data_IF_519639277822
#
_entry.id   IF_519639277822
#
_cell.length_a   1.000
_cell.length_b   1.000
_cell.length_c   1.000
_cell.angle_alpha   90.00
_cell.angle_beta   90.00
_cell.angle_gamma   90.00
#
_symmetry.space_group_name_H-M   'P 1'
#
loop_
_entity.id
_entity.type
_entity.pdbx_description
1 polymer ?
#
# COMPACT_ATOMS: atom_id res chain seq x y z
N UNK A 1 -4.30 61.20 27.49
CA UNK A 1 -3.77 60.28 27.70
C UNK A 1 -4.05 58.93 27.65
N UNK A 2 -5.33 58.63 28.06
CA UNK A 2 -5.50 56.75 27.90
C UNK A 2 -6.33 56.54 27.00
N UNK A 3 -6.08 56.59 25.29
CA UNK A 3 -6.35 56.34 24.44
C UNK A 3 -5.83 55.95 23.43
N UNK A 4 -4.15 55.63 23.92
CA UNK A 4 -3.42 55.52 23.18
C UNK A 4 -2.82 53.27 22.99
N UNK A 5 -3.90 53.35 24.69
CA UNK A 5 -3.00 51.47 25.12
C UNK A 5 -4.40 50.27 24.63
N UNK A 6 -5.24 50.98 23.45
CA UNK A 6 -6.73 49.91 23.10
C UNK A 6 -5.68 49.84 21.14
N UNK A 7 -5.00 50.45 20.95
CA UNK A 7 -5.17 49.65 19.42
C UNK A 7 -3.59 48.70 19.24
N UNK A 8 -3.22 48.83 20.24
CA UNK A 8 -1.88 47.86 20.62
C UNK A 8 -2.79 46.03 20.85
N UNK A 9 -3.62 46.05 21.41
CA UNK A 9 -4.20 44.86 21.57
C UNK A 9 -5.19 44.21 20.47
N UNK A 10 -5.53 45.03 19.45
CA UNK A 10 -6.00 44.23 18.08
C UNK A 10 -5.62 43.97 16.96
N UNK A 11 -3.78 43.90 17.02
CA UNK A 11 -3.22 43.47 16.42
C UNK A 11 -2.15 42.06 16.88
N UNK A 12 -2.71 41.47 17.71
CA UNK A 12 -2.28 40.34 17.79
C UNK A 12 -3.20 39.02 17.90
N UNK A 13 -4.12 39.57 17.16
CA UNK A 13 -5.29 38.35 17.13
C UNK A 13 -5.05 37.89 15.71
N UNK A 14 -4.59 38.70 14.42
CA UNK A 14 -5.16 37.96 13.41
C UNK A 14 -3.13 36.75 13.05
N UNK A 15 -2.39 36.90 13.48
CA UNK A 15 -0.80 36.32 13.24
C UNK A 15 -1.40 34.89 13.70
N UNK A 16 -2.21 33.63 13.90
CA UNK A 16 -2.43 32.46 13.96
C UNK A 16 -3.20 31.86 13.39
N UNK A 17 -2.78 32.56 11.49
CA UNK A 17 -3.56 31.36 11.02
C UNK A 17 -2.73 30.65 10.61
N UNK A 18 -3.31 29.26 11.40
CA UNK A 18 -2.57 27.91 10.68
C UNK A 18 -2.73 27.17 9.69
N UNK A 19 -2.00 27.89 8.28
CA UNK A 19 -2.37 27.08 7.14
C UNK A 19 -1.70 25.34 7.28
N UNK A 20 -3.03 25.07 7.45
CA UNK A 20 -3.13 23.05 7.38
C UNK A 20 -3.34 22.80 6.19
N UNK A 21 -1.80 22.29 5.04
CA UNK A 21 -1.94 22.13 4.14
C UNK A 21 -2.33 20.36 4.24
N UNK A 22 -3.45 20.06 3.72
CA UNK A 22 -3.83 18.94 3.24
C UNK A 22 -2.65 17.72 2.72
N UNK A 23 -2.03 17.40 3.63
CA UNK A 23 -0.83 15.94 3.18
C UNK A 23 -1.70 14.93 2.70
N UNK A 24 -0.90 14.33 1.35
CA UNK A 24 -1.33 12.83 0.71
C UNK A 24 -0.91 11.79 2.06
N UNK A 25 -2.09 10.91 2.41
CA UNK A 25 -1.76 9.92 3.29
C UNK A 25 -0.52 8.99 2.46
N UNK A 26 0.47 8.40 3.07
CA UNK A 26 1.32 7.20 2.00
C UNK A 26 1.52 6.11 3.32
N UNK A 27 1.42 5.20 3.05
CA UNK A 27 2.45 4.01 3.51
C UNK A 27 2.82 2.87 2.38
N UNK A 28 3.67 2.64 3.24
CA UNK A 28 4.65 1.12 1.79
C UNK A 28 5.26 0.02 3.23
N UNK A 29 5.42 -1.14 1.95
CA UNK A 29 5.95 -1.99 2.26
C UNK A 29 6.42 -2.94 1.95
N UNK A 30 6.98 -3.91 2.37
CA UNK A 30 7.26 -5.32 1.42
C UNK A 30 6.51 -6.28 1.75
N UNK A 31 6.83 -7.41 1.03
CA UNK A 31 5.68 -8.73 0.98
C UNK A 31 6.80 -9.73 -0.12
N UNK A 32 6.30 -10.81 0.15
CA UNK A 32 7.17 -12.02 -0.26
C UNK A 32 6.51 -13.45 0.32
N UNK A 33 6.61 -14.68 -0.52
CA UNK A 33 6.54 -15.99 -0.42
C UNK A 33 7.11 -16.94 -0.87
N UNK A 34 7.78 -17.51 -0.34
CA UNK A 34 8.32 -18.78 -0.58
C UNK A 34 8.12 -20.39 -0.36
N UNK A 35 9.04 -21.30 -0.50
CA UNK A 35 8.72 -22.59 -0.38
C UNK A 35 8.78 -22.90 1.47
N UNK A 36 9.30 -21.84 1.70
CA UNK A 36 9.51 -21.97 3.50
C UNK A 36 7.98 -21.49 4.00
N UNK A 37 7.23 -20.72 3.38
CA UNK A 37 5.81 -20.09 3.89
C UNK A 37 5.09 -21.87 4.08
N UNK A 38 4.31 -21.92 5.42
CA UNK A 38 3.54 -22.74 5.18
C UNK A 38 2.21 -23.01 4.38
N UNK A 39 1.99 -24.35 3.36
CA UNK A 39 1.02 -24.01 2.62
C UNK A 39 1.26 -23.48 1.41
N UNK A 40 2.21 -23.43 0.93
CA UNK A 40 2.85 -22.99 -0.26
C UNK A 40 2.33 -23.53 -1.43
N UNK A 41 1.90 -23.42 -2.21
CA UNK A 41 1.63 -23.65 -3.48
C UNK A 41 2.03 -23.46 -4.77
N UNK A 42 3.01 -22.45 -4.96
CA UNK A 42 3.04 -22.05 -6.08
C UNK A 42 4.16 -22.70 -6.82
N UNK A 43 4.75 -23.67 -6.64
CA UNK A 43 5.67 -24.65 -6.96
C UNK A 43 4.99 -26.00 -7.17
N UNK A 44 3.76 -26.09 -6.97
CA UNK A 44 3.08 -27.63 -7.12
C UNK A 44 2.46 -28.08 -8.47
N UNK A 45 1.99 -28.68 -8.67
CA UNK A 45 1.57 -29.55 -9.66
C UNK A 45 1.18 -28.82 -11.20
N UNK A 46 0.47 -28.88 -11.79
CA UNK A 46 -0.28 -28.11 -12.70
C UNK A 46 -1.30 -27.00 -12.52
N UNK A 47 -1.62 -25.90 -13.67
CA UNK A 47 -3.03 -25.34 -13.84
C UNK A 47 -3.14 -24.22 -12.29
N UNK A 48 -4.11 -23.21 -12.02
CA UNK A 48 -4.35 -22.33 -11.48
C UNK A 48 -4.19 -22.76 -9.76
N UNK A 49 -3.28 -21.55 -9.72
CA UNK A 49 -2.34 -21.88 -7.88
C UNK A 49 -2.14 -20.26 -7.60
N UNK A 50 -2.88 -20.21 -6.37
CA UNK A 50 -2.68 -19.23 -6.08
C UNK A 50 -2.41 -18.67 -4.66
N UNK A 51 -2.00 -17.84 -3.87
CA UNK A 51 -1.55 -17.45 -2.48
C UNK A 51 -2.23 -16.24 -2.07
N UNK A 52 -1.92 -15.78 -0.62
CA UNK A 52 -2.42 -14.61 -0.19
C UNK A 52 -1.99 -14.24 0.73
N UNK A 53 -1.85 -12.90 0.70
CA UNK A 53 -1.03 -12.25 2.08
C UNK A 53 -1.86 -10.95 2.78
N UNK A 54 -2.66 -10.69 3.61
CA UNK A 54 -2.86 -10.23 4.32
C UNK A 54 -2.46 -8.97 5.02
N UNK A 55 -2.39 -7.62 4.22
CA UNK A 55 -1.96 -6.42 5.09
C UNK A 55 -2.73 -5.61 5.58
N UNK A 56 -2.47 -4.75 6.80
CA UNK A 56 -3.18 -3.98 7.81
C UNK A 56 -2.14 -3.51 7.72
N UNK A 57 -2.67 -1.67 7.65
CA UNK A 57 -1.56 -0.51 8.00
C UNK A 57 -1.78 0.38 9.07
N UNK A 58 -0.96 0.25 9.49
CA UNK A 58 0.10 0.60 10.28
C UNK A 58 -1.38 2.05 11.21
N UNK A 59 -1.66 2.64 10.42
CA UNK A 59 -2.70 4.12 10.60
C UNK A 59 -3.75 3.99 9.47
N UNK A 60 -4.59 3.50 9.87
CA UNK A 60 -5.98 3.39 8.58
C UNK A 60 -5.91 4.68 7.72
N UNK A 61 -6.16 4.88 6.57
CA UNK A 61 -6.74 5.93 5.75
C UNK A 61 -7.75 6.70 5.92
N UNK A 62 -8.26 7.98 5.71
CA UNK A 62 -9.29 8.53 5.72
C UNK A 62 -10.87 7.91 4.55
N UNK A 63 -10.15 7.64 3.52
CA UNK A 63 -10.42 7.15 2.23
C UNK A 63 -9.74 5.76 2.41
N UNK A 64 -10.64 4.95 1.08
CA UNK A 64 -10.12 3.88 0.62
C UNK A 64 -8.85 4.44 -0.45
N UNK A 65 -7.65 3.74 -0.20
CA UNK A 65 -6.16 4.34 -0.48
C UNK A 65 -6.33 3.46 -2.25
N UNK A 66 -5.41 4.07 -2.98
CA UNK A 66 -4.69 3.38 -3.98
C UNK A 66 -3.61 2.48 -3.46
N UNK A 67 -3.42 1.39 -4.60
CA UNK A 67 -2.69 0.03 -3.83
C UNK A 67 -1.88 0.08 -5.16
N UNK A 68 -0.37 0.06 -5.09
CA UNK A 68 0.84 0.07 -6.14
C UNK A 68 1.44 -1.32 -5.79
N UNK A 69 1.45 -2.30 -6.60
CA UNK A 69 2.40 -3.57 -5.94
C UNK A 69 3.28 -3.60 -6.78
N UNK A 70 5.03 -3.93 -6.98
CA UNK A 70 5.96 -4.36 -7.70
C UNK A 70 6.56 -5.45 -7.31
N UNK A 71 6.67 -6.13 -7.78
CA UNK A 71 7.31 -7.45 -7.85
C UNK A 71 9.04 -6.80 -8.29
N UNK A 72 9.99 -7.44 -7.33
CA UNK A 72 11.68 -6.97 -7.46
C UNK A 72 12.06 -8.38 -7.58
N UNK A 73 11.81 -9.74 -6.76
CA UNK A 73 12.29 -10.85 -6.72
C UNK A 73 11.69 -12.12 -7.06
N UNK A 74 12.13 -12.77 -8.34
CA UNK A 74 11.13 -13.85 -9.18
C UNK A 74 12.47 -15.06 -8.71
N UNK A 75 11.88 -15.81 -7.71
CA UNK A 75 12.81 -17.67 -8.16
C UNK A 75 11.71 -18.29 -8.59
N UNK A 76 12.30 -19.07 -9.93
CA UNK A 76 11.20 -20.01 -10.55
C UNK A 76 12.28 -20.93 -11.24
N UNK A 77 11.77 -22.24 -12.06
CA UNK A 77 12.14 -23.06 -12.36
C UNK A 77 12.47 -22.57 -13.63
N UNK A 78 14.05 -23.04 -14.34
CA UNK A 78 14.44 -22.53 -15.67
C UNK A 78 14.05 -23.68 -16.79
N UNK A 79 12.97 -24.81 -16.65
CA UNK A 79 12.51 -25.62 -17.64
C UNK A 79 10.91 -25.24 -18.29
N UNK A 80 10.46 -24.13 -17.57
CA UNK A 80 9.24 -23.74 -17.77
C UNK A 80 8.81 -22.23 -18.20
N UNK A 81 8.16 -22.14 -19.08
CA UNK A 81 7.70 -20.35 -19.06
C UNK A 81 7.34 -20.14 -17.45
N UNK A 82 7.60 -19.20 -17.22
CA UNK A 82 7.25 -18.15 -15.84
C UNK A 82 6.11 -17.39 -15.83
N UNK A 83 4.92 -17.49 -15.81
CA UNK A 83 3.64 -17.04 -15.70
C UNK A 83 3.50 -16.76 -13.83
N UNK A 84 2.89 -15.46 -13.89
CA UNK A 84 2.42 -15.03 -12.53
C UNK A 84 1.86 -13.72 -13.05
N UNK A 85 0.75 -13.23 -11.71
CA UNK A 85 0.42 -12.13 -11.76
C UNK A 85 -0.06 -11.91 -9.85
N UNK A 86 0.28 -10.51 -9.43
CA UNK A 86 -0.19 -10.04 -8.18
C UNK A 86 -0.88 -9.19 -8.41
N UNK A 87 -1.73 -8.87 -7.46
CA UNK A 87 -3.01 -8.39 -7.69
C UNK A 87 -3.06 -7.08 -6.12
N UNK A 88 -3.53 -6.42 -6.60
CA UNK A 88 -4.58 -6.13 -4.55
C UNK A 88 -6.02 -6.74 -4.61
N UNK A 89 -6.12 -6.94 -3.95
CA UNK A 89 -7.71 -7.36 -3.66
C UNK A 89 -8.23 -6.77 -1.91
N UNK A 90 -9.84 -6.56 -1.78
CA UNK A 90 -10.40 -6.38 -0.99
C UNK A 90 -10.02 -5.33 -0.31
N UNK A 91 -9.33 -4.12 -1.07
CA UNK A 91 -9.05 -2.71 -0.39
C UNK A 91 -9.59 -2.25 0.19
N UNK A 92 -9.44 -1.64 1.43
CA UNK A 92 -10.26 -0.83 2.89
C UNK A 92 -9.29 0.11 3.49
N UNK A 93 -9.88 1.28 4.03
CA UNK A 93 -9.01 1.83 4.87
C UNK A 93 -8.07 1.67 5.50
N UNK A 94 -8.41 -0.22 6.33
CA UNK A 94 -7.64 -0.91 7.56
C UNK A 94 -6.68 -1.48 6.63
N UNK A 95 -6.54 -2.00 5.44
CA UNK A 95 -5.38 -2.80 4.60
C UNK A 95 -6.06 -3.23 3.52
N UNK A 96 -5.72 -4.39 2.84
CA UNK A 96 -5.59 -4.94 1.80
C UNK A 96 -4.84 -6.51 1.98
N UNK A 97 -5.38 -7.11 0.59
CA UNK A 97 -5.13 -8.27 0.55
C UNK A 97 -4.18 -8.74 -0.52
N UNK A 98 -2.56 -9.35 -0.72
CA UNK A 98 -2.06 -9.30 -1.84
C UNK A 98 -2.12 -10.91 -2.43
N UNK A 99 -2.68 -10.64 -3.76
CA UNK A 99 -3.13 -12.18 -4.25
C UNK A 99 -1.82 -12.28 -5.43
N UNK A 100 -1.25 -13.81 -5.25
CA UNK A 100 -0.19 -13.98 -6.07
C UNK A 100 -0.75 -15.13 -6.48
N UNK A 101 -1.02 -14.97 -7.88
CA UNK A 101 -1.49 -16.13 -8.49
C UNK A 101 -0.15 -16.62 -9.84
N UNK A 102 -0.16 -18.22 -9.63
CA UNK A 102 0.54 -18.97 -11.28
C UNK A 102 -0.22 -19.46 -11.73
N UNK A 103 -0.12 -20.22 -13.18
CA UNK A 103 -0.81 -20.94 -13.90
C UNK A 103 -0.01 -22.08 -15.15
N UNK A 104 -0.43 -23.06 -15.51
CA UNK A 104 0.14 -23.75 -16.55
C UNK A 104 0.84 -24.61 -15.64
N UNK A 105 2.25 -24.58 -16.11
CA UNK A 105 3.28 -25.65 -15.74
C UNK A 105 4.32 -24.50 -15.16
N UNK A 106 3.84 -23.81 -14.82
CA UNK A 106 5.41 -22.51 -14.37
C UNK A 106 4.99 -22.69 -12.60
N UNK A 107 6.62 -22.90 -12.16
CA UNK A 107 6.36 -23.22 -10.56
C UNK A 107 7.45 -22.12 -10.38
N UNK A 108 7.16 -21.38 -9.14
CA UNK A 108 7.98 -20.33 -8.54
C UNK A 108 8.15 -20.85 -7.20
N UNK A 109 9.74 -20.57 -6.77
CA UNK A 109 9.67 -20.84 -5.30
C UNK A 109 9.97 -20.03 -4.77
N UNK A 110 10.05 -18.53 -5.31
CA UNK A 110 9.55 -17.26 -4.59
C UNK A 110 9.39 -16.34 -5.19
N UNK A 111 8.73 -15.37 -4.85
CA UNK A 111 8.12 -14.20 -4.80
C UNK A 111 8.00 -12.58 -4.58
N UNK A 112 8.96 -12.09 -4.35
CA UNK A 112 8.53 -11.00 -3.30
C UNK A 112 8.87 -9.42 -4.33
N UNK A 113 8.36 -8.43 -3.25
CA UNK A 113 8.36 -7.20 -3.75
C UNK A 113 8.00 -6.16 -2.37
N UNK A 114 7.43 -5.23 -3.26
CA UNK A 114 7.04 -3.78 -2.56
C UNK A 114 5.64 -3.33 -2.54
N UNK A 115 4.97 -3.13 -1.56
CA UNK A 115 3.70 -2.03 -2.12
C UNK A 115 3.45 -0.92 -1.57
N UNK A 116 2.92 -0.03 -1.75
CA UNK A 116 2.49 1.39 -1.43
C UNK A 116 1.35 1.53 -1.93
N UNK A 117 0.52 1.81 -1.01
CA UNK A 117 -0.82 2.89 -0.41
C UNK A 117 -0.57 4.09 -0.52
N UNK A 118 -1.74 4.96 -1.21
CA UNK A 118 -1.66 6.29 -1.14
C UNK A 118 -3.00 6.46 -1.57
N UNK A 119 -4.05 7.72 -0.55
CA UNK A 119 -4.95 8.55 -0.74
C UNK A 119 -4.50 10.09 -1.50
N UNK A 120 -5.08 10.25 -2.25
CA UNK A 120 -5.31 11.79 -2.52
C UNK A 120 -5.82 12.26 -1.92
N UNK A 121 -5.95 13.15 -0.70
CA UNK A 121 -6.40 14.02 -0.31
C UNK A 121 -7.34 14.97 -1.09
N UNK A 122 -8.52 14.39 -1.54
CA UNK A 122 -9.56 14.98 -2.68
C UNK A 122 -9.05 16.52 -2.16
N UNK A 123 -8.45 17.30 -3.67
CA UNK A 123 -8.94 18.59 -3.72
C UNK A 123 -10.52 18.46 -4.69
N UNK A 124 -11.54 18.89 -3.92
CA UNK A 124 -12.89 18.42 -3.98
C UNK A 124 -12.34 20.20 -5.27
N UNK A 125 -12.40 19.86 -6.03
CA UNK A 125 -12.17 21.32 -7.24
C UNK A 125 -14.31 21.88 -6.73
#
# INVERSE_FOLDING_TARGET
>A
MKKLFFISSLLLVFGLTTLSFAQAQVESGKWGVSTSNTGYTLDGNSGDRSMTIDVSFVTPFDEKPDIVICVAKVDATTQTNIRYSVSPMSVSRDGFTIKISTWSDSKIYGISGYWMAHANMGMDE
#
